data_IF_366165723926
#
_entry.id   IF_366165723926
#
_cell.length_a   1.000
_cell.length_b   1.000
_cell.length_c   1.000
_cell.angle_alpha   90.00
_cell.angle_beta   90.00
_cell.angle_gamma   90.00
#
_symmetry.space_group_name_H-M   'P 1'
#
loop_
_entity.id
_entity.type
_entity.pdbx_description
1 polymer ?
#
# COMPACT_ATOMS: atom_id res chain seq x y z
N UNK A 1 18.45 9.29 -40.25
CA UNK A 1 18.33 8.84 -38.99
C UNK A 1 17.36 8.24 -38.46
N UNK A 2 16.83 7.55 -37.74
CA UNK A 2 15.49 6.94 -37.92
C UNK A 2 15.11 7.38 -36.04
N UNK A 3 14.00 8.14 -36.09
CA UNK A 3 13.75 8.45 -35.06
C UNK A 3 13.06 7.27 -34.45
N UNK A 4 13.59 6.28 -34.18
CA UNK A 4 13.03 5.11 -33.52
C UNK A 4 12.50 5.45 -32.14
N UNK A 5 11.50 6.09 -32.06
CA UNK A 5 10.19 6.81 -30.73
C UNK A 5 10.39 5.53 -29.96
N UNK A 6 11.45 5.69 -28.87
CA UNK A 6 11.27 5.33 -27.84
C UNK A 6 10.44 4.59 -27.35
N UNK A 7 9.91 3.66 -26.91
CA UNK A 7 8.80 3.07 -26.26
C UNK A 7 8.73 3.73 -24.42
N UNK A 8 7.68 4.56 -24.59
CA UNK A 8 7.60 4.97 -22.96
C UNK A 8 7.63 4.46 -21.71
N UNK A 9 7.15 2.76 -21.93
CA UNK A 9 7.57 1.95 -20.40
C UNK A 9 8.53 1.76 -20.79
N UNK A 10 10.12 1.92 -21.37
CA UNK A 10 11.22 1.79 -21.75
C UNK A 10 11.83 3.20 -21.11
N UNK A 11 11.33 3.71 -21.95
CA UNK A 11 11.73 5.14 -21.47
C UNK A 11 11.40 5.36 -19.26
N UNK A 12 10.13 4.92 -19.00
CA UNK A 12 10.05 4.82 -17.60
C UNK A 12 10.61 4.17 -16.77
N UNK A 13 11.17 2.84 -17.27
CA UNK A 13 12.46 2.45 -16.82
C UNK A 13 13.37 2.79 -16.31
N UNK A 14 13.66 4.00 -17.57
CA UNK A 14 15.33 4.26 -17.52
C UNK A 14 16.22 3.08 -17.97
N UNK A 15 15.53 2.11 -18.68
CA UNK A 15 16.94 1.03 -19.36
C UNK A 15 17.22 1.44 -20.89
N UNK A 16 18.41 1.24 -21.13
CA UNK A 16 18.61 1.14 -22.50
C UNK A 16 18.31 -0.03 -23.29
N UNK A 17 18.54 -1.50 -22.76
CA UNK A 17 18.04 -2.69 -23.19
C UNK A 17 17.60 -3.43 -22.33
N UNK A 18 16.31 -3.89 -22.25
CA UNK A 18 15.06 -4.66 -21.33
C UNK A 18 15.08 -5.99 -21.77
N UNK A 19 15.31 -7.07 -20.89
CA UNK A 19 15.07 -8.05 -21.27
C UNK A 19 13.43 -8.79 -21.23
N UNK A 20 13.18 -9.87 -22.14
CA UNK A 20 12.20 -10.28 -21.69
C UNK A 20 11.43 -9.58 -20.61
N UNK A 21 10.29 -9.55 -19.94
CA UNK A 21 8.87 -9.68 -21.57
C UNK A 21 9.01 -8.42 -21.83
N UNK A 22 10.07 -7.70 -22.14
CA UNK A 22 10.03 -6.09 -22.74
C UNK A 22 10.44 -6.31 -23.98
N UNK A 23 10.90 -7.29 -24.58
CA UNK A 23 11.38 -7.52 -26.05
C UNK A 23 10.28 -8.18 -26.66
N UNK A 24 8.61 -8.63 -25.74
CA UNK A 24 7.49 -8.84 -26.57
C UNK A 24 6.48 -7.86 -26.72
N UNK A 25 5.92 -7.53 -28.17
CA UNK A 25 5.14 -6.57 -28.62
C UNK A 25 4.27 -6.57 -27.93
N UNK A 26 3.74 -7.67 -27.35
CA UNK A 26 1.98 -7.93 -26.62
C UNK A 26 2.34 -7.44 -25.46
N UNK A 27 3.25 -7.68 -25.42
CA UNK A 27 3.08 -6.91 -23.18
C UNK A 27 3.65 -5.90 -23.28
N UNK A 28 4.66 -5.40 -24.47
CA UNK A 28 4.49 -3.89 -24.43
C UNK A 28 3.60 -2.61 -24.77
N UNK A 29 2.93 -3.38 -26.05
CA UNK A 29 1.50 -2.57 -26.01
C UNK A 29 0.33 -2.34 -24.55
N UNK A 30 0.40 -3.77 -24.01
CA UNK A 30 -0.21 -3.68 -22.71
C UNK A 30 0.17 -2.97 -21.53
N UNK A 31 1.27 -3.12 -21.36
CA UNK A 31 1.97 -2.07 -20.71
C UNK A 31 1.51 -0.39 -21.10
N UNK A 32 2.11 0.04 -22.19
CA UNK A 32 1.27 1.11 -22.43
C UNK A 32 -0.02 1.70 -22.16
N UNK A 33 -0.79 0.80 -22.24
CA UNK A 33 -2.28 1.06 -22.16
C UNK A 33 -2.47 1.34 -20.52
N UNK A 34 -1.88 0.32 -20.03
CA UNK A 34 -1.67 0.82 -18.46
C UNK A 34 -0.97 2.00 -18.20
N UNK A 35 -0.32 1.95 -18.69
CA UNK A 35 0.73 3.92 -18.16
C UNK A 35 -0.33 5.11 -18.21
N UNK A 36 -0.54 4.37 -19.94
CA UNK A 36 -1.94 5.72 -19.69
C UNK A 36 -3.14 5.82 -18.87
N UNK A 37 -3.52 4.87 -18.71
CA UNK A 37 -4.63 4.70 -17.80
C UNK A 37 -4.11 5.16 -16.47
N UNK A 38 -2.69 4.67 -15.83
CA UNK A 38 -2.08 5.14 -14.58
C UNK A 38 -1.99 6.39 -14.35
N UNK A 39 -1.64 7.14 -15.20
CA UNK A 39 -0.85 8.66 -15.87
C UNK A 39 -1.02 9.22 -14.16
N UNK A 40 -1.96 9.34 -13.75
CA UNK A 40 -2.55 10.69 -12.59
C UNK A 40 -2.03 9.69 -11.07
N UNK A 41 -1.46 8.32 -11.31
CA UNK A 41 -0.92 7.52 -9.58
C UNK A 41 0.53 8.27 -9.44
N UNK A 42 0.88 7.80 -8.65
CA UNK A 42 1.99 8.27 -7.84
C UNK A 42 3.03 7.12 -8.41
N UNK A 43 4.58 7.65 -8.37
CA UNK A 43 4.77 6.46 -9.00
C UNK A 43 5.47 5.27 -8.28
N UNK A 44 4.89 4.95 -7.33
CA UNK A 44 5.34 3.42 -6.81
C UNK A 44 3.96 2.92 -7.28
N UNK A 45 2.97 3.32 -7.39
CA UNK A 45 1.46 2.56 -7.99
C UNK A 45 1.88 2.20 -9.17
N UNK A 46 2.22 3.10 -10.21
CA UNK A 46 3.04 2.74 -11.59
C UNK A 46 3.69 1.48 -11.45
N UNK A 47 4.96 1.78 -10.38
CA UNK A 47 5.66 0.71 -10.68
C UNK A 47 5.31 -1.07 -10.52
N UNK A 48 4.50 -0.86 -8.75
CA UNK A 48 3.87 -1.92 -8.49
C UNK A 48 2.73 -2.82 -9.30
N UNK A 49 1.82 -1.97 -10.20
CA UNK A 49 1.35 -2.43 -11.40
C UNK A 49 1.77 -2.96 -12.59
N UNK A 50 2.56 -2.16 -13.15
CA UNK A 50 3.96 -2.88 -14.04
C UNK A 50 4.62 -4.13 -13.62
N UNK A 51 4.96 -4.44 -12.00
CA UNK A 51 5.20 -5.41 -11.82
C UNK A 51 4.89 -6.71 -11.82
N UNK A 52 2.98 -6.30 -11.50
CA UNK A 52 2.16 -7.09 -11.68
C UNK A 52 1.91 -7.75 -12.54
N UNK A 53 1.56 -6.90 -13.45
CA UNK A 53 1.91 -7.35 -14.96
C UNK A 53 2.91 -7.88 -15.97
N UNK A 54 4.24 -7.62 -15.32
CA UNK A 54 5.39 -8.22 -15.49
C UNK A 54 4.99 -10.04 -14.96
N UNK A 55 4.99 -10.25 -13.55
CA UNK A 55 4.38 -11.01 -13.16
C UNK A 55 3.45 -12.15 -13.93
N UNK A 56 2.27 -11.44 -14.09
CA UNK A 56 1.57 -12.23 -14.63
C UNK A 56 1.24 -12.79 -15.63
N UNK A 57 2.51 -12.13 -17.08
CA UNK A 57 3.04 -12.70 -18.36
C UNK A 57 3.89 -13.77 -17.85
N UNK A 58 4.52 -13.56 -17.28
CA UNK A 58 5.87 -14.75 -17.28
C UNK A 58 5.46 -15.84 -16.61
N UNK A 59 4.57 -15.47 -15.25
CA UNK A 59 4.28 -16.48 -14.34
C UNK A 59 2.83 -16.76 -14.63
N UNK A 60 1.60 -16.91 -15.42
CA UNK A 60 0.31 -17.11 -15.19
C UNK A 60 -0.37 -17.51 -14.22
N UNK A 61 0.32 -18.90 -13.51
CA UNK A 61 -0.12 -19.68 -12.92
C UNK A 61 0.30 -19.33 -11.42
N UNK A 62 1.06 -18.51 -11.06
CA UNK A 62 1.81 -18.03 -9.80
C UNK A 62 1.25 -16.46 -9.61
N UNK A 63 0.89 -16.36 -8.32
CA UNK A 63 0.76 -15.30 -7.63
C UNK A 63 1.19 -14.85 -6.64
N UNK A 64 1.62 -13.36 -6.92
CA UNK A 64 2.94 -12.91 -5.73
C UNK A 64 2.24 -11.49 -5.59
N UNK A 65 1.66 -11.37 -3.73
CA UNK A 65 0.64 -10.88 -3.74
C UNK A 65 1.27 -9.40 -2.76
N UNK A 66 2.75 -9.44 -3.14
CA UNK A 66 3.93 -9.27 -1.91
C UNK A 66 4.29 -7.23 -1.68
N UNK A 67 4.14 -7.44 -3.11
CA UNK A 67 4.63 -5.70 -3.32
C UNK A 67 3.75 -4.54 -3.35
N UNK A 68 2.53 -5.12 -3.57
CA UNK A 68 1.07 -4.29 -3.38
C UNK A 68 1.00 -4.20 -1.74
N UNK A 69 0.99 -5.10 -0.60
CA UNK A 69 1.30 -4.46 0.76
C UNK A 69 2.32 -3.60 1.04
N UNK A 70 3.40 -3.30 0.05
CA UNK A 70 4.50 -2.38 0.74
C UNK A 70 3.52 -0.71 0.56
N UNK A 71 3.16 -1.00 -0.87
CA UNK A 71 1.99 0.45 -1.13
C UNK A 71 1.24 0.46 0.11
N UNK A 72 0.47 -0.29 0.30
CA UNK A 72 -0.79 -0.14 1.43
C UNK A 72 0.05 0.16 2.52
N UNK A 73 0.94 -0.35 3.44
CA UNK A 73 1.76 -0.18 4.97
C UNK A 73 2.50 0.77 4.34
N UNK A 74 3.30 1.34 3.60
CA UNK A 74 4.58 2.15 3.54
C UNK A 74 5.45 1.46 4.36
N UNK A 75 5.97 0.32 4.17
CA UNK A 75 6.91 -0.35 5.12
C UNK A 75 7.48 -0.86 3.98
N UNK A 76 9.04 -0.96 3.19
CA UNK A 76 10.10 -1.21 2.62
C UNK A 76 9.89 -3.16 2.84
N UNK A 77 10.21 -3.16 4.09
CA UNK A 77 10.31 -4.68 4.35
C UNK A 77 9.47 -5.59 4.12
N UNK A 78 8.36 -4.87 3.41
CA UNK A 78 7.43 -6.64 3.16
C UNK A 78 8.11 -6.87 1.66
N UNK A 79 8.49 -5.35 0.74
CA UNK A 79 9.33 -5.90 -0.51
C UNK A 79 10.74 -6.77 -0.72
N UNK A 80 10.82 -6.92 0.70
CA UNK A 80 12.57 -7.76 1.01
C UNK A 80 11.95 -9.32 1.21
N UNK A 81 11.03 -8.95 2.11
CA UNK A 81 10.39 -10.60 2.78
C UNK A 81 9.65 -11.52 1.25
N UNK A 82 9.11 -10.60 0.48
CA UNK A 82 8.63 -11.01 -0.66
C UNK A 82 9.94 -11.41 -1.25
N UNK A 83 10.89 -10.33 -1.98
CA UNK A 83 11.70 -10.83 -2.39
C UNK A 83 12.89 -11.78 -2.11
N UNK A 84 12.94 -12.49 -0.74
CA UNK A 84 13.40 -14.00 -0.24
C UNK A 84 13.00 -14.68 -0.62
N UNK A 85 11.39 -14.48 -0.91
CA UNK A 85 10.15 -15.47 -1.18
C UNK A 85 10.46 -15.92 -2.65
N UNK A 86 10.70 -15.15 -3.43
CA UNK A 86 11.03 -15.21 -5.00
C UNK A 86 11.96 -15.67 -4.97
N UNK A 87 12.97 -15.36 -4.50
CA UNK A 87 14.54 -16.01 -4.71
C UNK A 87 14.49 -17.15 -4.30
N UNK A 88 13.80 -17.80 -3.80
CA UNK A 88 13.54 -18.93 -2.60
C UNK A 88 13.14 -20.22 -4.20
N UNK A 89 12.12 -19.23 -4.43
CA UNK A 89 11.03 -19.60 -6.27
C UNK A 89 11.68 -20.13 -7.02
N UNK A 90 12.65 -19.72 -7.02
CA UNK A 90 13.84 -19.31 -8.49
C UNK A 90 13.28 -18.38 -9.50
N UNK A 91 12.24 -17.59 -9.07
CA UNK A 91 11.86 -16.83 -10.15
C UNK A 91 13.12 -15.52 -10.32
N UNK A 92 12.59 -15.01 -11.30
CA UNK A 92 13.86 -14.24 -12.19
C UNK A 92 13.14 -12.80 -11.79
N UNK A 93 14.05 -11.83 -11.07
CA UNK A 93 13.59 -10.79 -10.89
C UNK A 93 13.32 -9.65 -11.68
N UNK A 94 12.26 -9.20 -12.10
CA UNK A 94 12.34 -8.36 -13.43
C UNK A 94 12.38 -6.86 -13.19
N UNK A 95 12.44 -5.89 -14.09
CA UNK A 95 12.76 -4.61 -14.13
C UNK A 95 12.24 -3.10 -13.30
N UNK A 96 10.69 -3.75 -13.39
CA UNK A 96 9.84 -3.11 -12.31
C UNK A 96 9.68 -3.54 -10.71
N UNK A 97 10.68 -5.12 -10.56
CA UNK A 97 10.73 -5.39 -9.70
C UNK A 97 12.14 -4.60 -8.44
N UNK A 98 13.01 -4.53 -9.86
CA UNK A 98 14.13 -3.95 -8.78
C UNK A 98 14.48 -2.64 -8.98
N UNK A 99 13.64 -1.76 -9.60
CA UNK A 99 13.25 -0.32 -9.00
C UNK A 99 12.45 -0.69 -8.05
N UNK A 100 11.16 -1.44 -7.57
CA UNK A 100 10.45 -1.46 -6.02
C UNK A 100 11.38 -1.80 -5.06
N UNK A 101 12.90 -2.63 -5.53
CA UNK A 101 13.78 -3.00 -4.19
C UNK A 101 14.83 -1.83 -4.02
N UNK A 102 15.25 -1.27 -5.00
CA UNK A 102 15.94 -0.16 -5.28
C UNK A 102 15.62 0.77 -4.16
N UNK A 103 14.32 1.14 -4.25
CA UNK A 103 13.20 2.24 -3.49
C UNK A 103 13.34 1.56 -2.54
N UNK A 104 12.69 0.38 -1.75
CA UNK A 104 12.50 -0.15 -0.83
C UNK A 104 13.97 -0.38 0.00
N UNK A 105 14.70 -1.05 -0.75
CA UNK A 105 16.43 -0.84 0.21
C UNK A 105 16.74 0.47 0.17
N UNK A 106 16.80 1.66 -0.36
CA UNK A 106 17.23 2.81 0.01
C UNK A 106 16.17 3.60 1.07
N UNK A 107 14.85 3.61 1.24
CA UNK A 107 14.17 3.76 2.18
C UNK A 107 14.25 2.64 3.52
N UNK A 108 15.11 1.21 3.67
CA UNK A 108 15.53 0.98 4.32
C UNK A 108 16.77 1.52 5.45
N UNK A 109 17.82 1.81 4.36
CA UNK A 109 18.78 2.14 4.35
C UNK A 109 19.45 3.43 4.75
N UNK A 110 18.44 4.40 4.78
CA UNK A 110 18.54 5.74 5.28
C UNK A 110 17.03 6.36 6.19
N UNK A 111 17.39 5.09 7.11
CA UNK A 111 16.24 5.24 8.48
C UNK A 111 15.03 5.73 7.93
N UNK A 112 14.70 6.18 6.68
CA UNK A 112 12.92 7.11 6.42
C UNK A 112 11.41 5.65 6.87
N UNK A 113 12.15 4.23 7.22
CA UNK A 113 11.11 3.97 7.96
C UNK A 113 11.53 3.45 9.23
N UNK A 114 10.53 3.02 10.06
CA UNK A 114 10.89 2.35 11.55
C UNK A 114 11.78 1.35 11.32
N UNK A 115 12.84 1.10 12.38
CA UNK A 115 13.65 0.11 12.07
C UNK A 115 13.09 -0.74 13.55
N UNK A 116 12.35 -2.01 13.18
CA UNK A 116 12.10 -3.18 14.14
C UNK A 116 11.70 -3.99 13.69
N UNK A 117 12.76 -5.21 13.30
CA UNK A 117 12.64 -6.39 13.43
C UNK A 117 11.39 -7.43 12.63
N UNK A 118 10.89 -7.26 11.38
CA UNK A 118 9.70 -7.86 10.23
C UNK A 118 9.67 -9.36 11.06
N UNK A 119 10.53 -9.66 11.13
CA UNK A 119 10.59 -11.34 11.97
C UNK A 119 10.03 -11.01 13.37
N UNK A 120 9.70 -9.98 13.99
CA UNK A 120 9.15 -9.68 15.48
C UNK A 120 7.67 -9.68 15.03
N UNK A 121 6.86 -11.27 15.41
CA UNK A 121 5.52 -10.96 15.06
C UNK A 121 4.30 -9.53 15.56
N UNK A 122 5.57 -9.43 17.26
CA UNK A 122 4.48 -8.71 17.55
C UNK A 122 5.01 -6.95 17.00
N UNK A 123 6.39 -6.58 16.53
CA UNK A 123 6.24 -5.46 15.73
C UNK A 123 5.07 -5.29 14.81
N UNK A 124 5.22 -6.33 13.46
CA UNK A 124 4.43 -6.35 12.44
C UNK A 124 2.83 -6.66 12.83
N UNK A 125 2.51 -6.75 14.05
CA UNK A 125 0.89 -6.96 14.59
C UNK A 125 1.04 -5.59 15.13
N UNK A 126 1.87 -4.59 15.68
CA UNK A 126 1.78 -3.34 15.71
C UNK A 126 1.20 -2.10 14.43
N UNK A 127 2.15 -2.68 13.26
CA UNK A 127 1.97 -2.07 11.77
C UNK A 127 0.52 -2.31 11.53
N UNK A 128 0.09 -3.39 11.30
CA UNK A 128 -1.20 -3.87 10.95
C UNK A 128 -2.15 -3.02 11.93
N UNK A 129 -2.21 -3.12 13.30
CA UNK A 129 -2.99 -2.31 14.18
C UNK A 129 -2.81 -0.90 13.71
N UNK A 130 -2.20 -0.36 13.93
CA UNK A 130 -1.70 0.62 13.44
C UNK A 130 -2.41 1.92 11.93
N UNK A 131 -2.58 0.64 11.20
CA UNK A 131 -3.05 0.82 9.50
C UNK A 131 -4.44 0.52 9.52
N UNK A 132 -4.89 -0.15 10.66
CA UNK A 132 -6.48 -0.50 11.01
C UNK A 132 -6.58 0.53 11.84
N UNK A 133 -6.28 0.99 12.90
CA UNK A 133 -6.75 2.33 13.26
C UNK A 133 -7.05 3.53 12.78
N UNK A 134 -5.73 3.61 11.33
CA UNK A 134 -6.03 4.40 10.73
C UNK A 134 -6.86 4.75 9.43
N UNK A 135 -7.36 3.63 9.31
CA UNK A 135 -8.33 3.16 8.14
C UNK A 135 -9.80 3.03 8.89
N UNK A 136 -9.32 2.89 10.34
CA UNK A 136 -11.09 3.27 11.03
C UNK A 136 -11.29 4.39 11.81
N UNK A 137 -10.29 5.28 12.00
CA UNK A 137 -10.78 6.85 11.89
C UNK A 137 -10.76 7.59 11.01
N UNK A 138 -10.45 6.72 9.70
CA UNK A 138 -10.73 7.64 8.45
C UNK A 138 -12.25 7.14 8.04
N UNK A 139 -13.05 6.01 8.70
CA UNK A 139 -14.12 5.84 8.09
C UNK A 139 -15.19 6.30 9.21
N UNK A 140 -14.73 6.72 10.26
CA UNK A 140 -15.36 7.41 11.89
C UNK A 140 -15.63 8.51 11.29
N UNK A 141 -14.36 9.49 10.49
CA UNK A 141 -14.91 10.41 10.26
C UNK A 141 -15.43 11.11 8.85
N UNK A 142 -15.31 9.75 7.70
CA UNK A 142 -15.97 10.13 6.44
C UNK A 142 -17.59 9.26 6.27
N UNK A 143 -17.66 8.30 7.03
CA UNK A 143 -18.94 7.69 7.34
C UNK A 143 -20.23 8.00 8.46
N UNK A 144 -19.06 8.63 9.59
CA UNK A 144 -20.00 9.22 10.04
C UNK A 144 -20.23 10.44 10.61
N UNK A 145 -19.32 11.09 10.09
CA UNK A 145 -19.34 12.37 9.95
C UNK A 145 -18.08 12.95 11.73
N UNK A 146 -17.94 12.34 12.47
CA UNK A 146 -17.11 12.36 13.57
C UNK A 146 -16.17 13.30 13.10
N UNK A 147 -15.77 14.61 14.62
CA UNK A 147 -14.61 15.21 14.31
C UNK A 147 -13.45 14.13 14.00
N UNK A 148 -12.66 14.30 13.48
CA UNK A 148 -10.67 14.01 13.28
C UNK A 148 -10.48 13.60 14.88
N UNK A 149 -10.87 14.54 15.99
CA UNK A 149 -10.06 14.48 17.02
C UNK A 149 -10.81 13.22 18.15
N UNK A 150 -12.25 13.08 18.01
CA UNK A 150 -13.01 12.05 18.10
C UNK A 150 -12.74 10.52 17.24
N UNK A 151 -13.19 10.64 16.50
CA UNK A 151 -12.67 9.67 15.50
C UNK A 151 -11.27 9.18 15.84
N UNK A 152 -10.09 9.43 15.57
CA UNK A 152 -8.79 8.80 16.33
C UNK A 152 -8.45 8.79 17.70
N UNK A 153 -9.78 8.98 18.49
CA UNK A 153 -9.72 8.62 19.71
C UNK A 153 -10.35 7.58 19.83
N UNK A 154 -11.92 7.29 19.53
CA UNK A 154 -12.34 6.38 19.18
C UNK A 154 -11.99 4.65 18.90
N UNK A 155 -10.79 5.24 17.42
CA UNK A 155 -10.18 4.64 16.81
C UNK A 155 -8.76 3.46 17.83
N UNK A 156 -7.97 4.46 18.05
CA UNK A 156 -7.11 4.44 19.47
C UNK A 156 -7.78 2.98 20.55
N UNK A 157 -9.01 3.54 21.36
CA UNK A 157 -9.47 2.82 22.39
C UNK A 157 -9.75 1.52 21.91
N UNK A 158 -10.41 1.96 20.52
CA UNK A 158 -10.68 0.40 20.02
C UNK A 158 -9.98 -0.75 20.06
N UNK A 159 -8.89 -0.45 19.68
CA UNK A 159 -7.65 -0.84 19.15
C UNK A 159 -6.70 -1.35 20.40
N UNK A 160 -6.24 -0.36 21.40
CA UNK A 160 -6.14 -0.89 22.61
C UNK A 160 -6.91 -1.64 23.43
N UNK A 161 -8.30 -1.33 23.53
CA UNK A 161 -8.76 -2.90 24.16
C UNK A 161 -9.15 -4.24 23.38
N UNK A 162 -8.67 -4.05 22.28
CA UNK A 162 -9.09 -5.29 21.08
C UNK A 162 -7.40 -5.96 21.52
N UNK A 163 -6.62 -5.60 21.53
CA UNK A 163 -5.26 -5.88 21.38
C UNK A 163 -4.43 -5.32 23.00
N UNK A 164 -4.51 -5.79 23.96
CA UNK A 164 -4.01 -4.80 25.02
C UNK A 164 -2.38 -4.93 25.13
N UNK A 165 -2.21 -6.46 24.29
CA UNK A 165 -0.79 -6.44 24.54
C UNK A 165 0.27 -5.93 23.43
N UNK A 166 -0.63 -5.43 22.71
CA UNK A 166 0.33 -4.49 21.51
C UNK A 166 -0.05 -3.19 22.32
N UNK A 167 1.61 -2.86 21.83
CA UNK A 167 1.73 -1.06 22.48
C UNK A 167 1.16 -0.29 21.49
N UNK A 168 -0.38 0.17 21.47
CA UNK A 168 -1.21 0.71 20.60
C UNK A 168 -0.52 1.91 20.38
N UNK A 169 -1.46 2.62 19.09
CA UNK A 169 -1.14 4.04 19.25
C UNK A 169 -2.09 5.16 19.60
N UNK A 170 -1.34 6.26 20.14
CA UNK A 170 -2.50 7.38 20.59
C UNK A 170 -2.71 8.24 19.61
N UNK A 171 -3.90 8.73 19.87
CA UNK A 171 -4.99 9.71 19.02
C UNK A 171 -3.87 10.84 18.31
N UNK A 172 -3.36 11.45 19.08
CA UNK A 172 -2.39 12.46 18.56
C UNK A 172 -1.55 11.61 17.94
N UNK A 173 -0.87 10.84 17.64
CA UNK A 173 -0.08 10.01 16.54
C UNK A 173 -0.76 9.60 15.64
N UNK A 174 -2.29 9.32 15.38
CA UNK A 174 -3.09 9.11 14.15
C UNK A 174 -3.41 10.11 13.63
N UNK A 175 -3.90 11.62 14.34
CA UNK A 175 -4.00 12.60 13.88
C UNK A 175 -2.73 12.96 13.12
N UNK A 176 -1.67 12.92 13.75
CA UNK A 176 -0.44 13.42 12.78
C UNK A 176 -0.83 12.49 11.61
N UNK A 177 -0.64 11.35 11.84
CA UNK A 177 -0.50 10.42 10.53
C UNK A 177 -1.57 10.61 9.42
N UNK A 178 -2.13 11.24 9.86
CA UNK A 178 -4.07 11.32 8.60
C UNK A 178 -3.63 12.45 8.33
N UNK A 179 -2.89 13.43 8.71
CA UNK A 179 -2.90 14.76 8.36
C UNK A 179 -1.41 14.56 7.32
N UNK A 180 -0.68 13.46 7.54
CA UNK A 180 0.55 13.75 6.54
C UNK A 180 0.50 13.01 5.12
N UNK A 181 0.88 14.01 3.95
CA UNK A 181 1.04 12.97 2.90
C UNK A 181 1.21 11.95 2.50
N UNK A 182 0.93 11.13 1.43
CA UNK A 182 -0.24 11.11 1.11
C UNK A 182 -1.57 11.00 2.03
N UNK A 183 -2.47 11.57 1.53
CA UNK A 183 -4.44 11.79 2.44
C UNK A 183 -4.56 10.32 1.92
N UNK A 184 -4.08 9.24 1.19
CA UNK A 184 -4.72 7.81 0.67
C UNK A 184 -5.60 7.23 1.67
N UNK A 185 -5.33 7.28 2.72
CA UNK A 185 -6.68 6.74 3.33
C UNK A 185 -7.59 7.75 3.42
N UNK A 186 -7.64 8.47 4.09
CA UNK A 186 -9.38 9.37 3.44
C UNK A 186 -9.23 9.11 1.93
N UNK A 187 -8.58 9.22 1.24
CA UNK A 187 -8.96 9.03 -0.25
C UNK A 187 -9.55 7.82 -0.86
N UNK A 188 -8.92 6.78 -0.16
CA UNK A 188 -9.48 5.51 -0.28
C UNK A 188 -10.64 5.26 0.16
N UNK A 189 -10.54 5.24 1.28
CA UNK A 189 -11.99 5.60 2.19
C UNK A 189 -13.44 6.26 1.60
N UNK A 190 -12.92 7.27 1.23
CA UNK A 190 -13.67 8.34 0.35
C UNK A 190 -14.30 7.29 -0.90
N UNK A 191 -13.19 7.27 -1.48
CA UNK A 191 -13.91 5.92 -2.76
C UNK A 191 -14.58 4.68 -2.60
N UNK A 192 -13.84 4.22 -1.54
CA UNK A 192 -14.92 3.02 -1.03
C UNK A 192 -16.30 3.57 -0.82
N UNK A 193 -16.48 4.76 -0.02
CA UNK A 193 -17.89 5.04 -0.22
C UNK A 193 -18.36 5.47 -1.14
N UNK A 194 -17.96 6.20 -2.25
CA UNK A 194 -18.74 6.82 -3.23
C UNK A 194 -18.55 5.37 -4.06
N UNK A 195 -18.28 4.37 -4.04
CA UNK A 195 -18.96 3.04 -5.23
C UNK A 195 -19.29 1.47 -4.32
N UNK A 196 -19.59 2.16 -3.19
CA UNK A 196 -20.12 1.01 -2.25
C UNK A 196 -22.03 0.97 -3.07
N UNK A 197 -22.53 0.12 -2.81
CA UNK A 197 -24.29 0.16 -2.45
C UNK A 197 -24.62 0.43 -1.68
N UNK A 198 -25.53 0.93 -1.11
CA UNK A 198 -26.56 1.60 -0.17
C UNK A 198 -26.48 0.00 0.94
N UNK A 199 -26.43 -0.71 0.80
CA UNK A 199 -26.30 -2.35 1.85
C UNK A 199 -25.40 -2.23 2.34
N UNK A 200 -24.19 -2.20 1.58
CA UNK A 200 -22.47 -2.28 2.22
C UNK A 200 -22.59 -1.41 2.98
N UNK A 201 -22.60 0.34 2.89
CA UNK A 201 -22.89 1.17 3.56
C UNK A 201 -23.92 1.36 4.78
N UNK A 202 -24.85 0.57 4.74
CA UNK A 202 -25.44 0.72 5.61
C UNK A 202 -24.57 -0.35 7.05
N UNK A 203 -24.82 -2.15 6.88
CA UNK A 203 -23.79 -2.55 7.29
C UNK A 203 -22.56 -2.29 8.03
N UNK A 204 -21.75 -1.00 7.02
CA UNK A 204 -20.02 -0.24 7.59
C UNK A 204 -20.82 0.50 8.58
N UNK A 205 -22.02 1.44 8.98
CA UNK A 205 -22.04 2.35 9.19
C UNK A 205 -22.50 1.78 10.68
N UNK A 206 -23.06 1.04 10.34
CA UNK A 206 -24.29 -0.33 11.94
C UNK A 206 -22.80 -0.49 12.49
N UNK A 207 -21.78 -1.11 12.04
CA UNK A 207 -20.63 -1.69 13.15
C UNK A 207 -19.64 -0.62 13.18
N UNK A 208 -19.49 0.87 12.78
CA UNK A 208 -19.16 1.88 12.96
C UNK A 208 -19.89 2.71 14.26
N UNK A 209 -20.93 2.84 14.05
CA UNK A 209 -21.90 3.27 15.56
C UNK A 209 -21.53 1.79 16.63
N UNK A 210 -21.72 1.15 16.77
CA UNK A 210 -21.53 -0.04 17.65
C UNK A 210 -20.08 0.22 18.61
N UNK A 211 -19.21 1.22 17.59
CA UNK A 211 -18.08 1.34 18.59
C UNK A 211 -17.99 2.67 19.66
N UNK A 212 -17.92 2.33 20.82
CA UNK A 212 -18.20 3.08 22.22
C UNK A 212 -17.58 4.53 21.96
N UNK A 213 -18.19 5.34 22.51
CA UNK A 213 -17.45 7.11 22.92
C UNK A 213 -16.77 6.52 24.40
N UNK A 214 -15.41 6.31 24.02
CA UNK A 214 -14.90 6.52 25.68
C UNK A 214 -14.05 7.70 25.37
N UNK A 215 -14.07 8.56 25.89
CA UNK A 215 -13.98 9.47 26.65
C UNK A 215 -13.33 8.77 27.78
N UNK A 216 -11.65 8.90 27.89
CA UNK A 216 -11.08 8.83 28.64
C UNK A 216 -9.44 8.54 28.15
N UNK A 217 -8.63 8.99 29.20
CA UNK A 217 -7.26 8.99 30.01
C UNK A 217 -6.37 8.67 28.85
N UNK A 218 -5.55 9.41 28.32
CA UNK A 218 -3.57 8.81 28.00
C UNK A 218 -2.94 8.80 29.47
#
# INVERSE_FOLDING_TARGET
MDNTKINPVLEYLGYGDLPFPYTDPEFLSKAEDELVTWKDLPDSYKLAALCHLEFKFLYPNRFVVGFSKWLISGHPIHVLIDFETIEKAGIRVTPAMQKILAIATSQYLYDQTPLNNPTNKTTAKRVEIQNQALRLAAQLEIYIGNSRSLACSKASNYYKNKYPDAVGISPDRLKKLLQKPPRHFLESVKKDYQSSDKKSITEVIQSLVAIPDIEGSF
#
